data_IF_842074906048
#
_entry.id   IF_842074906048
#
_cell.length_a   1.000
_cell.length_b   1.000
_cell.length_c   1.000
_cell.angle_alpha   90.00
_cell.angle_beta   90.00
_cell.angle_gamma   90.00
#
_symmetry.space_group_name_H-M   'P 1'
#
loop_
_entity.id
_entity.type
_entity.pdbx_description
1 polymer ?
#
# COMPACT_ATOMS: atom_id res chain seq x y z
N UNK A 1 1.78 15.18 -15.20
CA UNK A 1 3.40 14.35 -16.09
C UNK A 1 4.39 15.03 -17.03
N UNK A 2 3.82 16.06 -17.67
CA UNK A 2 4.52 16.62 -18.72
C UNK A 2 4.85 17.72 -18.10
N UNK A 3 4.50 18.35 -17.14
CA UNK A 3 5.70 19.32 -16.58
C UNK A 3 7.10 19.12 -15.61
N UNK A 4 6.40 17.36 -15.29
CA UNK A 4 7.52 17.25 -14.06
C UNK A 4 8.92 16.40 -15.26
N UNK A 5 8.43 15.76 -16.16
CA UNK A 5 9.39 15.29 -17.74
C UNK A 5 10.27 16.56 -17.92
N UNK A 6 9.50 18.11 -17.99
CA UNK A 6 10.33 18.88 -18.77
C UNK A 6 11.01 20.10 -18.33
N UNK A 7 10.73 19.63 -16.64
CA UNK A 7 11.42 20.57 -15.60
C UNK A 7 12.40 20.28 -14.15
N UNK A 8 11.39 18.94 -13.93
CA UNK A 8 11.74 18.97 -12.84
C UNK A 8 12.56 17.39 -12.34
N UNK A 9 12.86 16.65 -13.41
CA UNK A 9 13.54 15.63 -13.40
C UNK A 9 14.86 15.57 -12.58
N UNK A 10 15.51 16.64 -13.40
CA UNK A 10 17.20 17.09 -12.98
C UNK A 10 17.08 17.93 -11.68
N UNK A 11 15.95 18.16 -10.67
CA UNK A 11 16.25 18.88 -9.75
C UNK A 11 16.41 18.02 -8.83
N UNK A 12 16.84 18.04 -7.49
CA UNK A 12 16.50 17.76 -5.77
C UNK A 12 14.64 17.39 -5.64
N UNK A 13 14.02 18.27 -6.23
CA UNK A 13 12.62 18.17 -6.01
C UNK A 13 11.99 16.84 -6.66
N UNK A 14 12.63 16.79 -7.50
CA UNK A 14 11.37 15.17 -8.39
C UNK A 14 11.17 14.42 -7.56
N UNK A 15 11.56 13.62 -6.76
CA UNK A 15 10.81 12.29 -5.97
C UNK A 15 9.72 13.26 -5.11
N UNK A 16 9.82 14.70 -4.77
CA UNK A 16 8.35 15.17 -4.03
C UNK A 16 7.35 15.21 -5.32
N UNK A 17 7.43 15.68 -6.03
CA UNK A 17 6.74 15.97 -7.13
C UNK A 17 6.26 14.93 -7.65
N UNK A 18 6.81 13.50 -8.07
CA UNK A 18 6.08 12.64 -8.32
C UNK A 18 5.15 12.20 -7.52
N UNK A 19 5.80 11.76 -5.74
CA UNK A 19 4.74 11.33 -5.28
C UNK A 19 3.45 12.44 -4.93
N UNK A 20 3.76 13.64 -4.45
CA UNK A 20 2.10 14.17 -4.51
C UNK A 20 1.38 13.97 -5.99
N UNK A 21 2.18 13.94 -7.65
CA UNK A 21 1.50 13.98 -8.33
C UNK A 21 0.47 12.34 -8.59
N UNK A 22 1.38 11.21 -7.79
CA UNK A 22 0.82 9.86 -7.48
C UNK A 22 -0.12 9.88 -6.11
N UNK A 23 -0.29 11.10 -5.26
CA UNK A 23 -1.39 11.41 -4.06
C UNK A 23 -2.46 11.72 -4.86
N UNK A 24 -2.64 12.71 -5.84
CA UNK A 24 -3.35 13.54 -6.56
C UNK A 24 -4.20 12.72 -7.68
N UNK A 25 -3.48 11.68 -7.94
CA UNK A 25 -3.88 10.40 -8.82
C UNK A 25 -4.92 9.88 -8.11
N UNK A 26 -4.32 9.32 -7.16
CA UNK A 26 -5.20 8.54 -6.08
C UNK A 26 -6.30 9.44 -5.95
N UNK A 27 -6.46 10.61 -5.06
CA UNK A 27 -7.37 11.18 -4.53
C UNK A 27 -8.69 11.38 -5.52
N UNK A 28 -8.28 11.44 -6.85
CA UNK A 28 -9.40 11.96 -7.85
C UNK A 28 -9.67 10.88 -8.30
N UNK A 29 -9.35 9.93 -8.78
CA UNK A 29 -9.60 8.32 -8.57
C UNK A 29 -10.45 7.78 -7.88
N UNK A 30 -10.72 8.40 -6.21
CA UNK A 30 -11.20 7.90 -5.60
C UNK A 30 -12.64 9.05 -5.36
N UNK A 31 -12.23 10.06 -5.62
CA UNK A 31 -13.12 10.78 -6.00
C UNK A 31 -14.70 10.77 -7.12
N UNK A 32 -13.79 10.24 -8.37
CA UNK A 32 -14.41 9.99 -9.35
C UNK A 32 -15.27 8.39 -9.37
N UNK A 33 -14.92 7.11 -8.96
CA UNK A 33 -15.18 6.37 -7.94
C UNK A 33 -17.09 6.37 -7.49
N UNK A 34 -16.59 7.50 -6.09
CA UNK A 34 -18.09 8.29 -5.46
C UNK A 34 -18.98 8.47 -6.26
N UNK A 35 -18.59 9.41 -7.21
CA UNK A 35 -19.68 9.84 -8.31
C UNK A 35 -20.01 8.95 -9.38
N UNK A 36 -19.86 8.02 -9.53
CA UNK A 36 -20.43 6.68 -10.27
C UNK A 36 -21.65 6.05 -9.74
N UNK A 37 -22.49 6.15 -10.56
CA UNK A 37 -23.95 5.88 -10.09
C UNK A 37 -23.87 4.20 -9.96
N UNK A 38 -24.15 3.71 -8.54
CA UNK A 38 -23.93 2.61 -8.51
C UNK A 38 -24.82 1.16 -9.57
N UNK A 39 -23.66 0.42 -10.17
CA UNK A 39 -24.43 -0.34 -10.51
C UNK A 39 -24.64 -1.21 -9.40
N UNK A 40 -25.88 -1.03 -8.64
CA UNK A 40 -26.72 -2.44 -7.59
C UNK A 40 -26.78 -3.72 -8.87
N UNK A 41 -25.62 -4.55 -8.34
CA UNK A 41 -25.86 -5.92 -8.05
C UNK A 41 -26.88 -6.69 -7.15
N UNK A 42 -28.43 -6.23 -7.50
CA UNK A 42 -29.25 -6.69 -6.60
C UNK A 42 -29.52 -8.58 -7.28
N UNK A 43 -29.17 -9.47 -7.24
CA UNK A 43 -29.36 -10.43 -6.99
C UNK A 43 -30.01 -11.26 -6.43
N UNK A 44 -31.23 -10.58 -5.88
CA UNK A 44 -32.58 -11.47 -6.14
C UNK A 44 -32.47 -13.40 -5.78
N UNK A 45 -32.17 -13.86 -4.45
CA UNK A 45 -33.19 -15.11 -4.05
C UNK A 45 -34.15 -14.41 -3.56
N UNK A 46 -35.34 -14.94 -4.16
CA UNK A 46 -36.76 -15.10 -3.75
C UNK A 46 -37.00 -16.41 -3.28
N UNK A 47 -37.10 -16.32 -1.79
CA UNK A 47 -37.37 -17.75 -1.18
C UNK A 47 -38.48 -17.63 0.58
N UNK A 48 -39.52 -17.09 0.34
CA UNK A 48 -40.57 -17.61 0.80
C UNK A 48 -40.60 -17.63 2.55
N UNK A 49 -41.34 -16.79 2.65
CA UNK A 49 -42.11 -16.68 4.19
C UNK A 49 -42.41 -18.14 4.79
N UNK A 50 -41.72 -18.13 5.88
CA UNK A 50 -43.10 -18.58 7.30
C UNK A 50 -42.79 -18.42 8.56
N UNK A 51 -43.50 -18.21 9.68
CA UNK A 51 -42.90 -17.62 10.52
C UNK A 51 -43.11 -18.59 11.63
N UNK A 52 -42.67 -18.41 12.93
CA UNK A 52 -42.93 -19.57 14.11
C UNK A 52 -41.89 -18.66 15.09
N UNK A 53 -43.02 -18.09 16.25
CA UNK A 53 -42.28 -17.06 17.00
C UNK A 53 -41.75 -18.06 18.06
N UNK A 54 -40.84 -17.42 18.98
CA UNK A 54 -40.99 -17.43 20.25
C UNK A 54 -39.35 -17.04 20.89
N UNK A 55 -39.55 -15.73 21.93
CA UNK A 55 -38.38 -15.71 23.26
C UNK A 55 -37.99 -14.49 22.81
N UNK A 56 -38.60 -13.47 23.87
CA UNK A 56 -38.05 -12.46 24.68
C UNK A 56 -36.20 -12.82 25.48
N UNK A 57 -35.34 -11.57 25.75
CA UNK A 57 -34.32 -11.30 26.27
C UNK A 57 -33.61 -10.29 26.43
N UNK A 58 -32.73 -9.68 27.25
CA UNK A 58 -32.71 -7.66 27.20
C UNK A 58 -31.92 -7.53 26.51
N UNK A 59 -31.89 -5.69 26.15
CA UNK A 59 -31.11 -5.40 25.59
C UNK A 59 -29.85 -5.16 26.63
N UNK A 60 -28.53 -5.17 26.68
CA UNK A 60 -27.38 -4.97 27.00
C UNK A 60 -26.83 -3.68 25.82
N UNK A 61 -27.49 -2.40 25.79
CA UNK A 61 -26.87 -1.42 25.56
C UNK A 61 -25.84 -0.91 26.56
N UNK A 62 -24.47 -1.33 25.70
CA UNK A 62 -23.13 -0.04 26.32
C UNK A 62 -22.33 -0.95 25.87
N UNK A 63 -21.75 -0.29 24.51
CA UNK A 63 -20.27 0.05 24.82
C UNK A 63 -19.82 0.81 23.30
N UNK A 64 -19.93 1.71 23.18
CA UNK A 64 -19.53 2.53 22.14
C UNK A 64 -18.63 1.88 21.04
N UNK A 65 -18.91 1.35 19.98
CA UNK A 65 -18.12 1.28 18.80
C UNK A 65 -17.19 2.36 18.67
N UNK A 66 -15.41 2.49 18.26
CA UNK A 66 -15.08 3.25 17.62
C UNK A 66 -15.54 4.38 16.79
N UNK A 67 -15.81 5.21 16.66
CA UNK A 67 -16.57 6.08 15.19
C UNK A 67 -15.26 5.69 14.26
N UNK A 68 -16.19 5.10 13.16
CA UNK A 68 -15.53 4.60 12.02
C UNK A 68 -14.99 6.36 11.61
N UNK A 69 -13.32 6.37 11.43
CA UNK A 69 -12.92 7.55 10.87
C UNK A 69 -13.46 8.02 9.25
N UNK A 70 -13.95 9.14 9.49
CA UNK A 70 -14.80 10.02 8.07
C UNK A 70 -14.48 8.98 7.04
N UNK A 71 -14.92 8.46 5.60
CA UNK A 71 -14.40 8.04 4.47
C UNK A 71 -12.91 8.84 3.62
N UNK A 72 -13.39 9.67 3.70
CA UNK A 72 -11.96 10.94 3.61
C UNK A 72 -10.69 10.97 4.29
N UNK A 73 -11.00 10.64 5.04
CA UNK A 73 -9.28 10.69 5.89
C UNK A 73 -9.20 9.07 5.57
N UNK A 74 -9.76 8.21 5.45
CA UNK A 74 -9.36 7.04 5.26
C UNK A 74 -8.49 6.65 4.10
N UNK A 75 -8.82 7.71 2.91
CA UNK A 75 -8.62 7.88 1.46
C UNK A 75 -7.39 8.72 1.94
N UNK A 76 -7.63 9.41 2.13
CA UNK A 76 -5.83 10.54 2.59
C UNK A 76 -5.10 9.86 3.16
N UNK A 77 -5.24 8.92 4.06
CA UNK A 77 -4.46 8.17 4.64
C UNK A 77 -3.63 7.15 3.81
N UNK A 78 -4.45 6.78 2.41
CA UNK A 78 -4.08 5.80 1.99
C UNK A 78 -2.99 6.64 0.58
N UNK A 79 -3.63 7.69 0.11
CA UNK A 79 -2.77 8.48 -0.96
C UNK A 79 -1.23 8.90 0.04
N UNK A 80 -1.18 9.21 1.03
CA UNK A 80 -0.04 9.47 1.99
C UNK A 80 0.96 8.19 1.90
N UNK A 81 0.55 6.82 2.27
CA UNK A 81 1.34 6.23 2.30
C UNK A 81 1.81 5.49 0.52
N UNK A 82 0.61 5.84 -0.05
CA UNK A 82 1.32 5.40 -1.51
C UNK A 82 2.49 6.84 -2.13
N UNK A 83 1.87 7.96 -1.54
CA UNK A 83 3.13 9.10 -1.86
C UNK A 83 4.49 8.59 -0.86
N UNK A 84 4.52 8.25 0.06
CA UNK A 84 5.90 8.08 0.78
C UNK A 84 6.31 6.73 0.35
N UNK A 85 5.27 5.93 -0.18
CA UNK A 85 6.68 4.64 -0.90
C UNK A 85 7.15 5.02 -2.19
N UNK A 86 6.13 5.71 -2.93
CA UNK A 86 6.82 6.48 -4.34
C UNK A 86 7.99 7.17 -4.24
N UNK A 87 7.96 8.41 -3.25
CA UNK A 87 9.21 8.73 -2.54
C UNK A 87 10.85 8.02 -2.31
N UNK A 88 10.05 7.29 -1.65
CA UNK A 88 11.44 6.63 -1.44
C UNK A 88 11.91 5.98 -2.46
N UNK A 89 10.92 4.92 -2.86
CA UNK A 89 11.81 4.17 -4.35
C UNK A 89 12.40 5.17 -5.41
N UNK A 90 11.65 6.50 -5.47
CA UNK A 90 12.11 7.69 -6.60
C UNK A 90 13.43 7.89 -6.23
N UNK A 91 13.43 8.31 -4.67
CA UNK A 91 14.80 8.75 -4.48
C UNK A 91 16.23 8.15 -4.16
N UNK A 92 15.78 6.66 -3.85
CA UNK A 92 16.43 5.43 -4.06
C UNK A 92 17.38 5.20 -5.55
N UNK A 93 15.94 5.12 -6.71
CA UNK A 93 16.22 5.17 -7.96
C UNK A 93 17.18 6.26 -8.60
N UNK A 94 17.32 7.00 -8.14
CA UNK A 94 18.24 8.30 -8.56
C UNK A 94 19.57 8.55 -8.54
N UNK A 95 20.06 7.24 -6.79
CA UNK A 95 21.34 6.93 -6.64
C UNK A 95 22.41 5.66 -7.51
N UNK A 96 20.96 4.89 -8.43
CA UNK A 96 21.32 3.88 -8.87
C UNK A 96 22.32 3.80 -9.82
N UNK A 97 22.32 4.95 -10.84
CA UNK A 97 23.46 5.39 -11.54
C UNK A 97 24.79 5.93 -10.90
N UNK A 98 24.61 6.85 -10.02
CA UNK A 98 25.36 7.48 -9.32
C UNK A 98 26.66 7.30 -8.76
N UNK A 99 26.04 5.80 -8.06
CA UNK A 99 26.54 5.11 -7.26
C UNK A 99 26.56 5.14 -6.30
N UNK A 100 26.24 4.43 -4.86
CA UNK A 100 26.56 4.51 -3.18
C UNK A 100 26.21 5.09 -2.25
N UNK A 101 25.29 5.44 -2.49
CA UNK A 101 24.89 6.58 -1.01
C UNK A 101 23.79 5.12 -0.08
N UNK A 102 24.57 5.46 1.22
CA UNK A 102 24.20 4.96 2.36
C UNK A 102 22.62 5.21 2.91
N UNK A 103 22.80 6.94 2.84
CA UNK A 103 21.57 7.88 3.59
C UNK A 103 20.11 6.95 2.90
N UNK A 104 20.24 7.20 1.40
CA UNK A 104 19.46 7.22 0.72
C UNK A 104 18.60 5.76 0.93
N UNK A 105 19.20 4.89 0.87
CA UNK A 105 18.81 3.00 1.36
C UNK A 105 18.52 2.98 2.82
N UNK A 106 18.75 3.93 3.58
CA UNK A 106 18.64 3.62 5.15
C UNK A 106 17.58 4.81 5.64
N UNK A 107 17.28 6.15 4.95
CA UNK A 107 16.24 6.31 4.99
C UNK A 107 15.28 5.95 4.44
N UNK A 108 15.12 5.35 3.11
CA UNK A 108 13.61 4.63 2.92
C UNK A 108 13.32 3.44 3.63
N UNK A 109 14.20 2.60 3.94
CA UNK A 109 14.13 1.92 4.72
C UNK A 109 13.43 1.98 6.37
N UNK A 110 13.82 3.35 6.38
CA UNK A 110 13.14 3.91 7.71
C UNK A 110 11.69 4.23 7.42
N UNK A 111 11.35 4.97 6.36
CA UNK A 111 10.53 5.30 5.86
C UNK A 111 9.08 3.81 5.53
N UNK A 112 9.72 2.81 4.87
CA UNK A 112 8.94 1.77 4.71
C UNK A 112 8.51 0.81 5.91
N UNK A 113 9.67 0.89 7.10
CA UNK A 113 9.61 0.10 8.32
C UNK A 113 8.52 1.22 8.91
N UNK A 114 8.14 2.21 8.92
CA UNK A 114 7.96 2.93 9.99
C UNK A 114 5.90 2.38 9.35
N UNK A 115 6.13 2.84 7.49
CA UNK A 115 4.59 2.66 6.74
C UNK A 115 4.30 1.13 7.55
N UNK A 116 5.07 0.18 7.12
CA UNK A 116 4.52 -1.10 7.51
C UNK A 116 4.28 -1.40 8.95
N UNK A 117 4.60 -0.44 10.24
CA UNK A 117 4.01 -0.40 11.34
C UNK A 117 2.69 0.40 11.36
N UNK A 118 2.69 1.49 10.75
CA UNK A 118 1.31 2.32 10.37
C UNK A 118 0.12 1.88 9.88
N UNK A 119 0.44 0.89 8.51
CA UNK A 119 -0.15 0.06 8.40
C UNK A 119 -1.20 -1.56 9.15
N UNK A 120 -0.25 -1.61 10.00
CA UNK A 120 -0.04 -2.77 10.81
C UNK A 120 -0.90 -2.78 12.30
N UNK A 121 -0.74 -1.50 12.54
CA UNK A 121 -1.49 -0.77 14.02
C UNK A 121 -2.48 -0.65 13.65
N UNK A 122 -3.45 -0.04 12.39
CA UNK A 122 -4.44 0.39 13.21
C UNK A 122 -5.59 0.00 13.56
N UNK A 123 -6.17 0.14 14.45
CA UNK A 123 -6.94 -0.09 15.15
C UNK A 123 -6.55 -1.03 16.79
N UNK A 124 -7.63 -1.04 17.80
CA UNK A 124 -7.78 -1.98 18.93
C UNK A 124 -7.09 -3.29 18.96
N UNK A 125 -6.96 -4.08 18.23
CA UNK A 125 -6.53 -5.46 17.86
C UNK A 125 -6.41 -5.68 16.04
N UNK A 126 -5.60 -5.45 15.74
CA UNK A 126 -5.21 -5.28 13.50
C UNK A 126 -5.21 -6.90 13.91
N UNK A 127 -5.88 -7.14 12.74
CA UNK A 127 -6.12 -8.66 12.49
C UNK A 127 -5.47 -9.96 12.28
N UNK A 128 -4.96 -10.56 12.11
CA UNK A 128 -4.04 -11.72 11.48
C UNK A 128 -3.61 -11.05 9.93
N UNK A 129 -4.57 -11.02 9.21
CA UNK A 129 -4.29 -10.84 7.58
C UNK A 129 -3.55 -9.35 7.33
N UNK A 130 -4.24 -8.20 8.23
CA UNK A 130 -3.34 -7.01 8.58
C UNK A 130 -2.05 -6.74 9.06
N UNK A 131 -1.57 -7.63 9.59
CA UNK A 131 -0.37 -8.22 10.42
C UNK A 131 0.52 -9.12 9.38
N UNK A 132 0.13 -9.80 8.44
CA UNK A 132 0.70 -10.86 7.37
C UNK A 132 0.67 -9.84 6.24
N UNK A 133 -0.07 -8.83 5.93
CA UNK A 133 0.14 -8.08 4.67
C UNK A 133 1.13 -6.96 4.88
N UNK A 134 0.98 -6.66 6.05
CA UNK A 134 1.96 -5.10 6.52
C UNK A 134 3.11 -5.74 6.77
N UNK A 135 3.41 -6.92 7.50
CA UNK A 135 4.61 -7.53 7.96
C UNK A 135 5.30 -8.02 6.04
N UNK A 136 4.58 -8.59 5.11
CA UNK A 136 4.69 -9.27 3.97
C UNK A 136 5.79 -7.68 2.93
N UNK A 137 4.62 -6.69 2.69
CA UNK A 137 5.07 -4.93 2.39
C UNK A 137 6.55 -4.85 2.87
N UNK A 138 6.67 -4.66 4.49
CA UNK A 138 8.10 -4.07 5.05
C UNK A 138 8.90 -5.28 4.12
N UNK A 139 8.80 -6.53 4.60
CA UNK A 139 9.96 -7.39 4.55
C UNK A 139 10.68 -7.22 2.72
N UNK A 140 9.38 -7.18 2.43
CA UNK A 140 9.96 -7.16 0.79
C UNK A 140 10.86 -5.88 -0.03
N UNK A 141 10.57 -5.22 0.72
CA UNK A 141 11.52 -3.60 0.63
C UNK A 141 12.62 -3.26 1.29
N UNK A 142 12.48 -4.02 3.03
CA UNK A 142 13.76 -3.48 3.93
C UNK A 142 14.89 -4.36 3.90
N UNK A 143 14.45 -5.82 2.99
CA UNK A 143 16.21 -6.37 3.29
C UNK A 143 16.78 -5.92 1.88
N UNK A 144 16.16 -5.72 0.77
CA UNK A 144 16.96 -4.78 -0.11
C UNK A 144 17.48 -3.74 -0.07
N UNK A 145 16.76 -2.73 0.52
CA UNK A 145 17.25 -1.74 1.16
C UNK A 145 18.37 -1.55 2.45
N UNK A 146 18.35 -2.70 2.74
CA UNK A 146 19.07 -2.96 4.41
C UNK A 146 20.55 -3.27 3.68
N UNK A 147 20.90 -4.19 2.66
CA UNK A 147 22.14 -4.74 1.53
C UNK A 147 22.33 -3.41 0.88
N UNK A 148 21.54 -2.24 0.80
CA UNK A 148 22.65 -1.35 -0.76
C UNK A 148 22.72 -0.23 0.59
N UNK A 149 22.20 -0.29 2.14
CA UNK A 149 22.46 0.74 3.03
C UNK A 149 24.08 0.33 3.53
N UNK A 150 24.09 -1.07 3.83
CA UNK A 150 25.43 -1.82 4.23
C UNK A 150 26.45 -1.63 3.39
N UNK A 151 25.85 -1.61 2.40
CA UNK A 151 27.10 -2.21 1.26
C UNK A 151 26.47 -1.48 -0.05
N UNK A 152 26.94 -0.19 0.01
CA UNK A 152 26.84 0.96 -0.86
C UNK A 152 27.34 0.51 -2.68
N UNK A 153 26.53 -0.21 -3.79
CA UNK A 153 27.54 -0.42 -4.68
C UNK A 153 26.20 -0.39 -6.17
N UNK A 154 25.75 -0.22 -7.12
CA UNK A 154 24.91 -0.46 -7.97
C UNK A 154 24.14 -1.64 -7.94
N UNK A 155 24.84 -2.52 -8.31
CA UNK A 155 23.88 -3.75 -8.34
C UNK A 155 22.96 -3.79 -6.78
N UNK A 156 23.03 -3.47 -5.51
CA UNK A 156 22.60 -3.91 -4.84
C UNK A 156 21.70 -2.23 -4.56
N UNK A 157 22.03 -1.15 -5.03
CA UNK A 157 20.53 -0.08 -5.33
C UNK A 157 19.90 -0.70 -6.22
N UNK A 158 19.78 -1.34 -7.19
CA UNK A 158 18.88 -1.81 -8.18
C UNK A 158 18.49 -2.86 -7.89
N UNK A 159 18.87 -3.88 -6.99
CA UNK A 159 18.14 -4.81 -6.14
C UNK A 159 17.13 -3.98 -5.43
N UNK A 160 17.45 -3.19 -4.71
CA UNK A 160 16.86 -2.25 -3.68
C UNK A 160 15.45 -1.51 -4.60
N UNK A 161 15.82 -0.77 -5.66
CA UNK A 161 14.48 -0.72 -6.41
C UNK A 161 14.08 -1.56 -7.45
N UNK A 162 14.23 -2.42 -7.17
CA UNK A 162 13.56 -3.81 -7.70
C UNK A 162 12.68 -4.08 -7.03
N UNK A 163 13.06 -4.31 -5.75
CA UNK A 163 12.36 -4.68 -4.09
C UNK A 163 11.56 -3.70 -3.83
N UNK A 164 11.42 -2.62 -4.07
CA UNK A 164 10.85 -1.19 -3.84
C UNK A 164 9.49 -1.63 -4.46
N UNK A 165 10.07 -1.70 -5.87
CA UNK A 165 8.85 -2.11 -6.74
C UNK A 165 8.18 -2.64 -6.60
N UNK A 166 8.79 -3.91 -5.96
CA UNK A 166 7.80 -5.50 -6.02
C UNK A 166 6.67 -5.31 -4.43
N UNK A 167 7.44 -4.50 -3.84
CA UNK A 167 6.70 -4.17 -2.72
C UNK A 167 5.05 -3.45 -2.89
N UNK A 168 4.91 -3.34 -3.74
CA UNK A 168 3.60 -2.23 -3.89
C UNK A 168 2.33 -3.10 -4.14
N UNK A 169 2.61 -4.89 -4.60
CA UNK A 169 1.75 -5.81 -4.54
C UNK A 169 1.06 -5.57 -2.61
N UNK A 170 2.27 -6.00 -2.12
CA UNK A 170 2.00 -5.91 -0.82
C UNK A 170 1.40 -4.79 0.45
N UNK A 171 1.55 -4.04 -0.36
CA UNK A 171 1.46 -2.24 0.05
C UNK A 171 -0.06 -2.52 0.09
N UNK A 172 -0.70 -2.73 -1.90
CA UNK A 172 -2.19 -2.77 -1.84
C UNK A 172 -2.62 -3.85 -0.86
N UNK A 173 -2.46 -4.91 -1.01
CA UNK A 173 -3.02 -5.81 0.03
C UNK A 173 -3.21 -5.10 1.23
N UNK A 174 -2.02 -4.89 1.74
CA UNK A 174 -2.32 -4.00 3.66
C UNK A 174 -3.62 -2.92 3.44
N UNK A 175 -3.40 -1.78 2.52
CA UNK A 175 -4.11 -0.86 2.30
C UNK A 175 -5.84 -1.56 2.09
N UNK A 176 -5.85 -2.41 1.44
CA UNK A 176 -7.27 -3.09 1.41
C UNK A 176 -8.14 -4.23 2.61
N UNK A 177 -6.60 -4.79 3.23
CA UNK A 177 -6.74 -5.38 4.39
C UNK A 177 -7.29 -3.90 5.36
N UNK A 178 -6.78 -3.10 5.46
CA UNK A 178 -6.55 -1.99 6.69
C UNK A 178 -8.37 -1.12 6.23
N UNK A 179 -8.95 -1.69 4.76
CA UNK A 179 -10.04 -1.29 4.85
C UNK A 179 -11.40 -1.71 4.65
N UNK A 180 -11.04 -3.36 5.57
CA UNK A 180 -11.77 -4.47 5.59
C UNK A 180 -12.17 -5.39 4.46
N UNK A 181 -11.53 -5.21 3.47
CA UNK A 181 -11.74 -5.57 2.13
C UNK A 181 -10.92 -6.59 2.16
N UNK A 182 -10.61 -8.01 2.69
CA UNK A 182 -10.00 -9.23 3.27
C UNK A 182 -9.91 -9.91 2.03
N UNK A 183 -10.94 -10.30 1.54
CA UNK A 183 -11.40 -11.00 -0.20
C UNK A 183 -10.09 -10.45 -1.23
N UNK A 184 -9.82 -9.08 -1.44
CA UNK A 184 -9.08 -8.19 -2.00
C UNK A 184 -7.63 -8.31 -2.04
N UNK A 185 -8.12 -8.72 -0.37
CA UNK A 185 -6.32 -8.48 0.02
C UNK A 185 -5.51 -10.02 0.09
N UNK A 186 -6.30 -10.85 0.13
CA UNK A 186 -5.86 -12.31 -0.36
C UNK A 186 -5.58 -12.76 -1.43
N UNK A 187 -6.66 -11.96 -2.68
CA UNK A 187 -6.24 -12.15 -3.74
C UNK A 187 -4.84 -11.02 -4.15
N UNK A 188 -4.58 -10.52 -3.76
CA UNK A 188 -3.03 -9.39 -4.19
C UNK A 188 -2.43 -9.83 -3.53
N UNK A 189 -2.15 -10.57 -2.27
CA UNK A 189 -1.45 -11.49 -1.76
C UNK A 189 -1.14 -12.89 -2.43
N UNK A 190 -1.65 -13.48 -2.57
CA UNK A 190 -1.38 -14.61 -3.96
C UNK A 190 -0.72 -14.12 -5.36
N UNK A 191 -0.78 -12.57 -5.81
CA UNK A 191 -0.16 -12.84 -7.10
C UNK A 191 1.34 -11.73 -6.56
N UNK A 192 1.82 -12.33 -5.75
CA UNK A 192 3.28 -12.08 -5.15
C UNK A 192 3.94 -12.90 -5.43
N UNK A 193 3.77 -14.41 -5.49
CA UNK A 193 4.59 -15.58 -5.47
C UNK A 193 5.10 -15.13 -7.14
N UNK A 194 3.82 -14.63 -8.23
CA UNK A 194 3.76 -14.69 -9.78
C UNK A 194 4.91 -13.36 -10.39
N UNK A 195 4.66 -12.24 -9.22
CA UNK A 195 5.43 -11.48 -9.46
C UNK A 195 6.65 -11.22 -9.52
N UNK A 196 7.28 -12.69 -8.39
CA UNK A 196 8.45 -12.75 -8.54
C UNK A 196 8.98 -13.75 -9.15
N UNK A 197 7.80 -14.54 -9.51
CA UNK A 197 8.88 -15.31 -10.80
C UNK A 197 8.87 -15.09 -12.55
N UNK A 198 7.92 -13.89 -12.59
CA UNK A 198 7.78 -13.13 -13.80
C UNK A 198 9.22 -12.37 -13.46
N UNK A 199 9.47 -11.74 -12.61
CA UNK A 199 11.24 -10.68 -12.53
C UNK A 199 12.14 -11.52 -13.00
N UNK A 200 12.11 -12.60 -12.57
CA UNK A 200 13.20 -13.68 -12.80
C UNK A 200 13.10 -13.78 -14.06
N UNK A 201 12.37 -13.71 -15.39
CA UNK A 201 12.23 -13.87 -16.26
C UNK A 201 12.51 -13.12 -17.03
N UNK A 202 12.48 -11.98 -16.93
CA UNK A 202 12.63 -10.88 -17.61
C UNK A 202 13.88 -9.88 -17.33
N UNK A 203 14.72 -10.21 -16.24
CA UNK A 203 16.12 -10.23 -15.93
C UNK A 203 16.66 -11.00 -15.17
N UNK A 204 17.82 -11.73 -16.27
CA UNK A 204 18.81 -12.94 -15.84
C UNK A 204 19.66 -12.27 -15.60
N UNK A 205 20.26 -11.61 -14.71
CA UNK A 205 21.46 -10.72 -13.72
C UNK A 205 21.06 -10.86 -12.31
#
# INVERSE_FOLDING_TARGET
VWAYDLRLKHTPAAPATMAAARALDLLLGATATMSAPGTTSSGRTDAKVRPTASASAPASATASAPASAPPTASIAASALALAAHTYAVTAVSRHETQGGSTVTPLAALGATTTLGLLLGRAGAAPGPLQAVTAASYARTAAVPYLHAALNPSPPLTQRAVGGGIRALIPLQAALAARSGANGTALALLGLVPAARTLARKVSPT
#
